data_IF_154174313124
#
_entry.id   IF_154174313124
#
_cell.length_a   1.000
_cell.length_b   1.000
_cell.length_c   1.000
_cell.angle_alpha   90.00
_cell.angle_beta   90.00
_cell.angle_gamma   90.00
#
_symmetry.space_group_name_H-M   'P 1'
#
loop_
_entity.id
_entity.type
_entity.pdbx_description
1 polymer ?
#
# COMPACT_ATOMS: atom_id res chain seq x y z
N UNK A 1 36.79 24.62 -2.49
CA UNK A 1 36.14 24.45 -1.30
C UNK A 1 34.91 23.36 -1.70
N UNK A 2 34.65 22.17 -1.97
CA UNK A 2 33.45 21.71 -1.95
C UNK A 2 32.13 21.57 -1.03
N UNK A 3 31.54 23.04 -0.90
CA UNK A 3 30.33 23.20 -0.33
C UNK A 3 29.62 21.42 -0.58
N UNK A 4 28.96 21.29 0.84
CA UNK A 4 27.75 20.32 0.47
C UNK A 4 28.20 18.75 0.39
N UNK A 5 29.23 18.57 0.60
CA UNK A 5 29.51 17.13 0.73
C UNK A 5 28.63 16.26 1.83
N UNK A 6 28.83 16.51 3.78
CA UNK A 6 27.91 15.79 3.86
C UNK A 6 26.36 15.45 4.13
N UNK A 7 25.66 16.82 3.64
CA UNK A 7 24.39 16.73 3.33
C UNK A 7 23.78 15.44 2.15
N UNK A 8 24.73 15.74 1.48
CA UNK A 8 24.41 14.83 0.05
C UNK A 8 24.75 13.29 0.30
N UNK A 9 25.77 12.78 1.13
CA UNK A 9 25.81 11.46 1.71
C UNK A 9 24.65 11.03 2.22
N UNK A 10 23.27 11.45 2.56
CA UNK A 10 22.13 11.26 3.56
C UNK A 10 21.69 10.25 2.47
N UNK A 11 21.57 11.21 1.30
CA UNK A 11 20.41 10.50 0.15
C UNK A 11 21.19 9.69 -1.10
N UNK A 12 22.22 8.96 -0.56
CA UNK A 12 22.73 8.00 -0.79
C UNK A 12 22.68 6.87 -0.54
N UNK A 13 22.11 5.88 -1.26
CA UNK A 13 22.21 4.22 -0.74
C UNK A 13 23.82 4.17 0.12
N UNK A 14 23.50 3.39 0.91
CA UNK A 14 24.39 2.89 1.48
C UNK A 14 24.48 1.11 1.37
N UNK A 15 23.59 0.76 0.16
CA UNK A 15 23.52 -0.93 0.09
C UNK A 15 24.90 -1.31 -0.46
N UNK A 16 26.10 -1.96 0.96
CA UNK A 16 27.06 -2.07 0.49
C UNK A 16 28.07 -1.85 1.51
N UNK A 17 27.40 -0.63 2.12
CA UNK A 17 28.53 -0.38 3.40
C UNK A 17 28.25 -1.14 4.89
N UNK A 18 27.76 -2.58 4.55
CA UNK A 18 27.32 -3.28 5.83
C UNK A 18 29.09 -3.66 6.42
N UNK A 19 29.24 -3.90 7.69
CA UNK A 19 30.56 -4.31 8.27
C UNK A 19 30.44 -5.78 7.70
N UNK A 20 31.72 -6.55 7.63
CA UNK A 20 32.12 -7.74 7.57
C UNK A 20 31.23 -8.65 9.07
N UNK A 21 30.59 -9.82 8.85
CA UNK A 21 29.71 -10.41 9.42
C UNK A 21 28.43 -9.53 9.49
N UNK A 22 27.83 -8.52 8.84
CA UNK A 22 26.50 -8.38 9.06
C UNK A 22 25.15 -9.11 8.89
N UNK A 23 24.40 -9.48 10.11
CA UNK A 23 23.37 -10.67 9.77
C UNK A 23 21.74 -9.88 9.93
N UNK A 24 21.05 -9.96 9.06
CA UNK A 24 19.73 -8.84 9.26
C UNK A 24 19.22 -9.62 9.94
N UNK A 25 17.79 -9.30 10.50
CA UNK A 25 17.06 -9.59 11.55
C UNK A 25 16.69 -11.06 11.28
N UNK A 26 15.91 -11.09 10.28
CA UNK A 26 15.47 -12.29 9.23
C UNK A 26 16.84 -13.36 9.64
N UNK A 27 18.34 -12.71 9.31
CA UNK A 27 19.33 -14.00 9.62
C UNK A 27 19.27 -14.20 11.08
N UNK A 28 18.94 -13.48 11.64
CA UNK A 28 18.60 -13.26 13.77
C UNK A 28 17.52 -14.28 14.28
N UNK A 29 16.65 -14.57 13.32
CA UNK A 29 15.44 -15.23 13.68
C UNK A 29 14.75 -14.02 15.20
N UNK A 30 14.79 -12.83 14.41
CA UNK A 30 14.15 -11.95 15.05
C UNK A 30 12.67 -11.71 14.68
N UNK A 31 11.83 -12.25 15.82
CA UNK A 31 10.48 -12.11 15.43
C UNK A 31 9.79 -10.82 14.49
N UNK A 32 9.36 -11.27 13.55
CA UNK A 32 8.53 -10.04 12.81
C UNK A 32 7.59 -9.16 13.12
N UNK A 33 7.86 -7.72 12.96
CA UNK A 33 6.58 -6.84 13.36
C UNK A 33 5.61 -7.60 13.17
N UNK A 34 3.92 -6.72 13.88
CA UNK A 34 2.69 -7.30 13.32
C UNK A 34 2.58 -7.13 11.49
N UNK A 35 2.07 -8.03 10.93
CA UNK A 35 1.34 -7.53 9.10
C UNK A 35 0.97 -6.68 9.16
N UNK A 36 -0.04 -5.55 10.12
CA UNK A 36 -0.57 -4.23 10.10
C UNK A 36 -0.47 -3.54 11.58
N UNK A 37 -0.59 -2.49 11.59
CA UNK A 37 -0.85 -1.32 12.36
C UNK A 37 -1.99 -2.49 13.33
N UNK A 38 -1.62 -2.90 14.93
CA UNK A 38 -3.34 -2.86 16.06
C UNK A 38 -3.98 -2.36 15.61
N UNK A 39 -5.46 -2.67 15.48
CA UNK A 39 -6.61 -1.86 15.51
C UNK A 39 -6.79 -1.37 16.76
N UNK A 40 -7.19 -0.02 17.50
CA UNK A 40 -7.50 0.61 18.06
C UNK A 40 -9.26 -0.39 18.58
N UNK A 41 -9.12 -0.29 20.51
CA UNK A 41 -10.11 -0.60 20.64
C UNK A 41 -11.71 -0.39 20.42
N UNK A 42 -11.98 0.86 20.29
CA UNK A 42 -12.89 1.63 19.75
C UNK A 42 -13.03 2.04 18.26
N UNK A 43 -12.35 1.33 17.10
CA UNK A 43 -12.27 1.37 15.84
C UNK A 43 -13.98 1.11 15.02
N UNK A 44 -14.33 1.86 14.09
CA UNK A 44 -15.79 1.43 13.44
C UNK A 44 -15.04 0.34 12.39
N UNK A 45 -15.17 -0.77 12.14
CA UNK A 45 -15.18 -1.45 11.16
C UNK A 45 -16.29 -1.29 9.68
N UNK A 46 -15.91 -0.63 8.66
CA UNK A 46 -16.47 -0.91 7.30
C UNK A 46 -15.80 -1.97 6.34
N UNK A 47 -17.25 -2.77 6.08
CA UNK A 47 -16.66 -3.67 4.78
C UNK A 47 -16.75 -2.82 4.01
N UNK A 48 -15.82 -3.79 3.25
CA UNK A 48 -15.97 -3.48 1.24
C UNK A 48 -15.87 -4.03 0.91
N UNK A 49 -17.09 -3.96 -0.55
CA UNK A 49 -17.44 -4.90 -1.15
C UNK A 49 -15.76 -5.72 -2.14
N UNK A 50 -16.48 -7.26 -1.73
CA UNK A 50 -14.93 -7.79 -2.38
C UNK A 50 -14.77 -7.76 -4.16
N UNK A 51 -13.35 -7.65 -4.23
CA UNK A 51 -13.02 -7.72 -5.68
C UNK A 51 -12.71 -9.16 -6.11
N UNK A 52 -13.64 -9.30 -7.33
CA UNK A 52 -13.45 -11.14 -8.20
C UNK A 52 -13.33 -10.19 -9.40
N UNK A 53 -13.77 -11.59 -10.53
CA UNK A 53 -13.40 -11.12 -12.05
C UNK A 53 -14.88 -10.68 -12.16
N UNK A 54 -15.72 -10.29 -11.41
CA UNK A 54 -16.98 -9.88 -12.04
C UNK A 54 -17.26 -8.17 -11.54
N UNK A 55 -16.29 -7.53 -10.80
CA UNK A 55 -15.86 -6.20 -10.71
C UNK A 55 -15.79 -6.02 -12.07
N UNK A 56 -16.43 -4.51 -12.32
CA UNK A 56 -17.40 -3.72 -13.70
C UNK A 56 -15.82 -2.79 -13.60
N UNK A 57 -14.84 -2.87 -15.10
CA UNK A 57 -13.96 -2.38 -15.08
C UNK A 57 -13.79 -2.16 -16.40
N UNK A 58 -13.77 -0.70 -17.09
CA UNK A 58 -14.11 0.02 -17.77
C UNK A 58 -12.81 -0.67 -18.95
N UNK A 59 -11.79 -0.68 -18.59
CA UNK A 59 -10.48 -1.49 -19.91
C UNK A 59 -9.47 -2.43 -19.18
N UNK A 60 -9.47 -3.37 -19.22
CA UNK A 60 -8.79 -4.35 -18.77
C UNK A 60 -7.42 -4.69 -20.02
N UNK A 61 -7.69 -4.06 -20.98
CA UNK A 61 -5.99 -4.18 -21.90
C UNK A 61 -4.91 -2.99 -20.65
N UNK A 62 -4.15 -4.23 -20.36
CA UNK A 62 -2.96 -3.54 -20.00
C UNK A 62 -2.42 -2.67 -20.96
N UNK A 63 -2.00 -3.02 -21.73
CA UNK A 63 -1.01 -2.15 -22.83
C UNK A 63 -1.83 -0.64 -22.77
N UNK A 64 -3.52 -0.91 -22.76
CA UNK A 64 -3.98 0.38 -23.56
C UNK A 64 -3.94 1.56 -21.77
N UNK A 65 -4.09 0.94 -20.74
CA UNK A 65 -4.16 1.51 -19.38
C UNK A 65 -3.13 1.98 -19.19
N UNK A 66 -1.49 1.02 -19.30
CA UNK A 66 -0.48 2.10 -19.49
C UNK A 66 -0.30 3.34 -20.82
N UNK A 67 -0.78 3.28 -21.63
CA UNK A 67 -0.72 4.04 -22.47
C UNK A 67 -1.47 5.50 -22.63
N UNK A 68 -2.42 5.27 -22.06
CA UNK A 68 -3.35 6.43 -22.05
C UNK A 68 -3.17 6.72 -20.50
N UNK A 69 -2.63 5.98 -19.08
CA UNK A 69 -2.42 6.94 -18.05
C UNK A 69 -2.14 8.29 -18.19
N UNK A 70 -2.28 9.15 -17.29
CA UNK A 70 -2.17 10.67 -17.35
C UNK A 70 -2.34 11.13 -15.68
N UNK A 71 -1.75 11.97 -14.89
CA UNK A 71 -1.73 12.78 -14.03
C UNK A 71 -3.06 13.23 -14.08
N UNK A 72 -4.13 13.40 -13.55
CA UNK A 72 -5.75 13.93 -13.46
C UNK A 72 -5.48 15.10 -11.98
N UNK A 73 -5.76 16.16 -12.20
CA UNK A 73 -6.11 17.57 -11.32
C UNK A 73 -7.48 17.81 -11.57
N UNK A 74 -8.20 18.21 -12.46
CA UNK A 74 -9.38 18.62 -12.57
C UNK A 74 -10.36 17.12 -12.41
N UNK A 75 -11.45 17.13 -11.35
CA UNK A 75 -12.19 16.44 -11.24
C UNK A 75 -13.55 16.83 -11.67
N UNK A 76 -14.49 15.32 -11.58
CA UNK A 76 -15.73 15.88 -11.80
C UNK A 76 -16.33 16.00 -10.41
N UNK A 77 -17.38 16.57 -9.80
CA UNK A 77 -18.02 16.72 -8.70
C UNK A 77 -19.31 15.62 -8.85
N UNK A 78 -18.75 14.40 -8.57
CA UNK A 78 -19.42 13.31 -8.94
C UNK A 78 -19.05 12.22 -7.73
N UNK A 79 -19.03 11.84 -6.78
CA UNK A 79 -18.88 10.95 -5.85
C UNK A 79 -18.39 9.79 -6.25
N UNK A 80 -17.11 8.90 -5.89
CA UNK A 80 -17.12 7.94 -6.57
C UNK A 80 -17.86 6.74 -5.58
N UNK A 81 -17.70 5.34 -6.27
CA UNK A 81 -18.69 4.46 -5.60
C UNK A 81 -18.04 3.61 -4.62
N UNK A 82 -18.68 2.78 -3.99
CA UNK A 82 -17.90 2.28 -2.93
C UNK A 82 -17.39 1.11 -3.35
N UNK A 83 -17.95 0.49 -4.63
CA UNK A 83 -17.15 -0.64 -5.48
C UNK A 83 -15.86 0.01 -6.27
N UNK A 84 -15.85 1.44 -6.50
CA UNK A 84 -14.82 1.51 -7.34
C UNK A 84 -13.40 2.32 -6.38
N UNK A 85 -13.82 2.18 -5.11
CA UNK A 85 -13.16 2.59 -3.91
C UNK A 85 -12.53 1.31 -3.76
N UNK A 86 -13.15 0.41 -3.81
CA UNK A 86 -12.97 -0.95 -2.93
C UNK A 86 -11.60 -1.50 -4.12
N UNK A 87 -12.15 -1.45 -5.11
CA UNK A 87 -10.73 -1.96 -6.57
C UNK A 87 -9.80 -0.80 -6.37
N UNK A 88 -9.65 0.42 -6.41
CA UNK A 88 -8.62 1.29 -6.22
C UNK A 88 -7.73 0.69 -4.95
N UNK A 89 -8.22 0.73 -3.86
CA UNK A 89 -7.99 -0.46 -2.69
C UNK A 89 -6.46 -1.67 -2.94
N UNK A 90 -8.16 -2.19 -3.73
CA UNK A 90 -7.28 -3.64 -3.88
C UNK A 90 -6.30 -3.85 -4.68
N UNK A 91 -6.18 -2.77 -5.75
CA UNK A 91 -5.32 -2.59 -7.02
C UNK A 91 -3.69 -2.15 -6.12
N UNK A 92 -4.15 -1.77 -5.24
CA UNK A 92 -2.56 -0.72 -4.30
C UNK A 92 -1.90 -1.34 -3.22
N UNK A 93 -3.39 -1.93 -2.75
CA UNK A 93 -2.82 -2.78 -1.42
C UNK A 93 -3.57 -3.91 -0.98
N UNK A 94 -4.13 -4.51 -1.97
CA UNK A 94 -4.78 -5.72 -1.70
C UNK A 94 -4.07 -6.90 -1.01
N UNK A 95 -4.86 -7.36 0.35
CA UNK A 95 -4.15 -9.09 0.24
C UNK A 95 -4.64 -10.37 -0.54
N UNK A 96 -3.98 -10.88 -1.24
CA UNK A 96 -4.28 -12.11 -2.05
C UNK A 96 -4.57 -13.29 -1.16
N UNK A 97 -3.08 -13.43 -0.16
CA UNK A 97 -3.51 -14.69 0.80
C UNK A 97 -2.55 -13.76 2.11
N UNK A 98 -2.74 -15.22 3.31
CA UNK A 98 -1.61 -14.80 4.03
C UNK A 98 -0.97 -16.18 4.14
N UNK A 99 0.65 -16.33 4.24
CA UNK A 99 1.64 -17.86 4.23
C UNK A 99 2.15 -17.45 5.49
N UNK A 100 2.81 -18.96 6.03
CA UNK A 100 3.27 -19.31 7.31
C UNK A 100 2.78 -18.93 8.62
N UNK A 101 1.50 -19.72 8.73
CA UNK A 101 1.38 -18.95 10.12
C UNK A 101 0.63 -17.71 10.35
N UNK A 102 0.09 -16.90 9.61
CA UNK A 102 0.69 -15.03 9.60
C UNK A 102 1.52 -14.74 9.62
N UNK A 103 2.98 -15.78 9.18
CA UNK A 103 4.32 -14.90 9.16
C UNK A 103 4.31 -13.39 8.28
N UNK A 104 3.66 -13.53 6.99
CA UNK A 104 3.43 -12.75 5.59
C UNK A 104 2.28 -12.79 5.29
N UNK A 105 2.28 -11.41 4.65
CA UNK A 105 1.15 -11.63 3.46
C UNK A 105 1.26 -11.15 1.83
N UNK A 106 0.90 -11.77 0.95
CA UNK A 106 0.90 -12.02 -0.18
C UNK A 106 0.13 -10.81 -1.09
N UNK A 107 0.53 -9.38 -1.14
CA UNK A 107 -0.30 -8.49 -1.62
C UNK A 107 -0.25 -8.47 -3.31
N UNK A 108 -1.33 -7.53 -3.85
CA UNK A 108 -1.32 -7.14 -5.13
C UNK A 108 -0.27 -6.21 -6.07
N UNK A 109 0.57 -5.75 -4.74
CA UNK A 109 1.80 -4.99 -5.47
C UNK A 109 3.36 -6.27 -4.91
N UNK A 110 4.28 -5.75 -4.93
CA UNK A 110 5.62 -6.79 -5.10
C UNK A 110 6.04 -5.81 -3.60
N UNK A 111 6.61 -6.51 -2.43
CA UNK A 111 7.84 -5.83 -1.63
C UNK A 111 8.36 -6.44 -0.92
N UNK A 112 9.59 -5.55 -0.76
CA UNK A 112 10.58 -6.75 -0.25
C UNK A 112 10.48 -7.50 0.84
N UNK A 113 10.89 -8.96 0.45
CA UNK A 113 10.75 -9.76 1.91
C UNK A 113 9.45 -10.15 2.24
N UNK A 114 8.51 -9.54 1.41
CA UNK A 114 6.98 -9.43 1.30
C UNK A 114 6.28 -8.83 3.17
N UNK A 115 7.18 -7.64 3.40
CA UNK A 115 7.21 -7.08 4.37
C UNK A 115 5.85 -6.00 4.65
N UNK A 116 5.68 -5.51 3.12
CA UNK A 116 4.82 -4.57 3.19
C UNK A 116 4.41 -3.62 4.58
N UNK A 117 5.85 -2.73 4.14
CA UNK A 117 5.83 -2.26 5.42
C UNK A 117 5.55 -0.67 5.26
N UNK A 118 4.58 -0.09 4.41
CA UNK A 118 3.07 0.68 4.39
C UNK A 118 1.74 0.43 4.58
N UNK A 119 1.28 1.47 5.25
CA UNK A 119 -0.26 1.67 5.68
C UNK A 119 -0.97 2.38 4.56
N UNK A 120 -2.03 2.00 3.98
CA UNK A 120 -3.08 2.87 3.40
C UNK A 120 -3.85 3.92 4.37
N UNK A 121 -3.86 4.88 4.41
CA UNK A 121 -4.82 5.85 5.13
C UNK A 121 -5.01 7.00 3.87
N UNK A 122 -6.90 6.88 4.18
CA UNK A 122 -7.44 7.79 2.91
C UNK A 122 -8.00 9.03 3.77
N UNK A 123 -7.53 10.22 3.03
CA UNK A 123 -8.35 11.27 2.99
C UNK A 123 -10.28 11.69 2.18
N UNK A 124 -11.10 10.78 2.88
CA UNK A 124 -12.33 10.62 2.34
C UNK A 124 -13.23 11.90 2.39
N UNK A 125 -13.62 12.65 1.14
CA UNK A 125 -14.04 13.74 0.57
C UNK A 125 -15.38 13.14 -0.02
N UNK A 126 -15.68 13.19 -0.60
CA UNK A 126 -16.70 12.47 -1.60
C UNK A 126 -16.88 11.22 -2.36
N UNK A 127 -17.52 10.31 -1.62
CA UNK A 127 -17.47 8.64 -1.46
C UNK A 127 -18.77 8.56 -0.96
N UNK A 128 -19.75 7.39 -1.90
CA UNK A 128 -20.59 7.09 -0.95
C UNK A 128 -20.51 6.46 -0.67
N UNK A 129 -21.71 6.26 0.56
CA UNK A 129 -21.98 5.34 1.36
C UNK A 129 -20.82 5.83 2.85
N UNK A 130 -19.44 6.83 2.61
CA UNK A 130 -18.81 7.16 3.59
C UNK A 130 -19.07 8.52 4.08
N UNK A 131 -18.94 9.03 5.26
CA UNK A 131 -18.76 10.04 5.94
C UNK A 131 -17.49 10.53 5.62
N UNK A 132 -17.02 12.02 4.81
CA UNK A 132 -16.02 12.37 5.13
C UNK A 132 -15.30 12.58 6.18
N UNK A 133 -14.11 12.14 5.68
CA UNK A 133 -12.70 11.92 6.92
C UNK A 133 -11.67 10.70 6.72
N UNK A 134 -11.38 10.74 7.97
CA UNK A 134 -9.83 10.11 7.86
C UNK A 134 -10.10 8.20 7.88
N UNK A 135 -9.43 7.85 7.19
CA UNK A 135 -9.89 5.96 7.27
C UNK A 135 -8.55 5.14 6.93
N UNK A 136 -8.39 4.14 7.64
CA UNK A 136 -7.11 3.30 7.39
C UNK A 136 -7.83 2.11 6.56
N UNK A 137 -7.11 1.94 5.65
CA UNK A 137 -7.90 0.46 4.73
C UNK A 137 -6.57 -0.73 5.65
N UNK A 138 -7.69 -1.56 5.83
CA UNK A 138 -6.82 -3.04 6.58
C UNK A 138 -7.16 -4.26 5.81
#
# INVERSE_FOLDING_TARGET
MKKNQPTRSFMKSNLGDYPPGWKSDQQLDIPNPPLQKPLGDDVELIDLPKIDRGVKILNRDVFDVINKRRSRRKFADLPLSIEELALLLWATAGVKRVVGDNYVTMRTVPSAGARHAFETYLIVHNVEQLTPGVYRYT
#
